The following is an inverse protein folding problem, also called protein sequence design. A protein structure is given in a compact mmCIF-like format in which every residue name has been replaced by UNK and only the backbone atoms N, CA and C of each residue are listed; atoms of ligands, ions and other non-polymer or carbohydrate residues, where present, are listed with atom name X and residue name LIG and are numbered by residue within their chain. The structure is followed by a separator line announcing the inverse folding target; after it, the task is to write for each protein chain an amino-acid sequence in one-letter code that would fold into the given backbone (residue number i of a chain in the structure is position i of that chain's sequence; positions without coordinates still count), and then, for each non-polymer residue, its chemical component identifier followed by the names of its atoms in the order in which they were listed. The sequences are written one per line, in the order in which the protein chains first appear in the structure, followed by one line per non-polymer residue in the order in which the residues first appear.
data_IF_900583732377
#
_entry.id   IF_900583732377
#
_cell.length_a   1.000
_cell.length_b   1.000
_cell.length_c   1.000
_cell.angle_alpha   90.00
_cell.angle_beta   90.00
_cell.angle_gamma   90.00
#
_symmetry.space_group_name_H-M   'P 1'
#
loop_
_entity.id
_entity.type
_entity.pdbx_description
1 polymer ?
#
# COMPACT_ATOMS: atom_id res chain seq x y z
N UNK A 1 -24.33 79.16 -0.51
CA UNK A 1 -22.88 79.01 1.00
C UNK A 1 -23.09 77.73 0.65
N UNK A 2 -21.82 77.26 0.75
CA UNK A 2 -21.19 75.38 -0.13
C UNK A 2 -20.90 75.15 1.46
N UNK A 3 -21.56 73.45 2.13
CA UNK A 3 -21.30 72.59 2.74
C UNK A 3 -20.62 71.61 1.83
N UNK A 4 -19.33 71.58 2.01
CA UNK A 4 -18.66 70.20 0.67
C UNK A 4 -18.26 69.28 1.95
N UNK A 5 -18.51 67.92 1.52
CA UNK A 5 -18.25 66.95 1.97
C UNK A 5 -16.86 66.81 1.74
N UNK A 6 -16.29 66.62 3.48
CA UNK A 6 -14.41 66.27 3.80
C UNK A 6 -15.03 64.39 3.99
N UNK A 7 -14.23 63.72 3.00
CA UNK A 7 -14.53 62.77 2.86
C UNK A 7 -12.92 62.02 3.30
N UNK A 8 -12.82 61.48 4.62
CA UNK A 8 -11.37 61.01 5.16
C UNK A 8 -10.53 60.19 4.10
N UNK A 9 -9.86 60.57 3.65
CA UNK A 9 -8.78 59.35 2.51
C UNK A 9 -8.10 58.51 3.49
N UNK A 10 -8.34 57.93 3.80
CA UNK A 10 -7.11 56.57 4.58
C UNK A 10 -5.83 55.99 3.72
N UNK A 11 -5.00 56.32 3.00
CA UNK A 11 -3.86 56.32 3.14
C UNK A 11 -3.31 54.77 3.58
N UNK A 12 -3.50 53.71 3.24
CA UNK A 12 -2.94 52.44 3.42
C UNK A 12 -1.36 52.62 2.83
N UNK A 13 -0.52 52.77 4.09
CA UNK A 13 1.10 52.63 3.72
C UNK A 13 1.50 51.46 3.16
N UNK A 14 1.70 51.06 1.91
CA UNK A 14 2.24 49.73 1.70
C UNK A 14 3.35 49.98 2.32
N UNK A 15 3.60 48.73 3.34
CA UNK A 15 4.95 48.30 3.71
C UNK A 15 5.28 47.59 2.56
N UNK A 16 6.47 48.33 1.98
CA UNK A 16 7.55 47.63 1.04
C UNK A 16 8.15 46.81 1.66
N UNK A 17 7.65 45.37 1.18
CA UNK A 17 8.39 44.22 1.67
C UNK A 17 9.63 43.88 1.06
N UNK A 18 10.83 44.40 1.58
CA UNK A 18 12.56 44.09 0.78
C UNK A 18 12.33 42.77 0.44
N UNK A 19 12.88 42.66 -0.46
CA UNK A 19 13.18 41.21 -1.61
C UNK A 19 14.01 40.63 -0.95
N UNK A 20 13.51 38.96 -0.30
CA UNK A 20 14.89 38.20 0.11
C UNK A 20 15.89 38.11 -1.17
N UNK A 21 17.39 38.50 -0.97
CA UNK A 21 18.33 38.13 -1.63
C UNK A 21 18.05 36.53 -2.24
N UNK A 22 17.90 36.22 -3.90
CA UNK A 22 17.74 35.13 -4.42
C UNK A 22 19.21 34.66 -4.56
N UNK A 23 19.38 33.18 -3.40
CA UNK A 23 20.87 33.13 -3.38
C UNK A 23 20.59 31.71 -4.23
N UNK A 24 21.49 31.84 -5.09
CA UNK A 24 22.02 30.63 -5.99
C UNK A 24 22.75 29.53 -5.12
N UNK A 25 22.54 28.35 -5.45
CA UNK A 25 23.39 27.01 -4.96
C UNK A 25 23.72 26.33 -6.16
N UNK A 26 25.35 26.15 -6.31
CA UNK A 26 25.64 25.14 -7.03
C UNK A 26 25.43 23.19 -6.91
N UNK A 27 24.28 22.85 -7.27
CA UNK A 27 24.02 21.14 -7.23
C UNK A 27 25.36 20.48 -6.77
N UNK A 28 25.11 19.95 -5.29
CA UNK A 28 26.26 18.92 -5.06
C UNK A 28 26.29 17.52 -5.89
N UNK A 29 25.23 17.23 -6.49
CA UNK A 29 25.11 16.04 -7.27
C UNK A 29 24.10 16.19 -8.64
N UNK A 30 24.57 15.62 -9.74
CA UNK A 30 23.69 15.51 -10.76
C UNK A 30 22.98 14.09 -10.85
N UNK A 31 21.40 14.39 -10.61
CA UNK A 31 20.77 13.15 -11.06
C UNK A 31 20.39 13.01 -12.38
N UNK A 32 20.31 11.41 -12.77
CA UNK A 32 19.92 11.55 -14.44
C UNK A 32 18.53 10.86 -14.03
N UNK A 33 17.59 11.42 -14.93
CA UNK A 33 16.40 10.83 -14.95
C UNK A 33 16.27 9.55 -14.65
N UNK A 34 15.32 8.96 -13.96
CA UNK A 34 15.42 7.46 -13.98
C UNK A 34 13.58 7.32 -14.27
N UNK A 35 13.16 6.15 -15.45
CA UNK A 35 11.72 5.72 -15.49
C UNK A 35 11.43 5.01 -14.27
N UNK A 36 10.32 5.60 -13.58
CA UNK A 36 9.85 5.25 -12.00
C UNK A 36 8.92 4.41 -12.65
N UNK A 37 8.76 3.19 -12.11
CA UNK A 37 7.35 2.05 -12.63
C UNK A 37 6.71 2.22 -11.02
N UNK A 38 5.23 2.08 -11.32
CA UNK A 38 4.70 1.83 -10.15
C UNK A 38 4.21 0.47 -9.74
N UNK A 39 4.56 -0.05 -10.50
CA UNK A 39 4.35 -2.26 -10.31
C UNK A 39 2.87 -2.08 -10.19
N UNK A 40 1.95 -1.48 -10.68
CA UNK A 40 0.63 -1.33 -10.76
C UNK A 40 -0.34 -1.39 -12.39
N UNK A 41 0.88 -1.80 -13.35
CA UNK A 41 0.55 -1.44 -14.43
C UNK A 41 -0.12 -2.30 -15.25
N UNK A 42 0.43 -3.81 -14.43
CA UNK A 42 -0.35 -5.24 -14.90
C UNK A 42 -1.97 -5.60 -14.37
N UNK A 43 -2.25 -4.11 -13.33
CA UNK A 43 -3.68 -4.19 -12.65
C UNK A 43 -5.05 -3.81 -13.28
N UNK A 44 -5.78 -3.96 -13.00
CA UNK A 44 -7.05 -2.68 -12.77
C UNK A 44 -7.85 -2.57 -11.78
N UNK A 45 -8.12 -1.16 -11.99
CA UNK A 45 -8.92 -0.97 -10.79
C UNK A 45 -10.36 -0.67 -10.58
N UNK A 46 -10.83 -1.88 -10.20
CA UNK A 46 -12.14 -2.24 -9.30
C UNK A 46 -12.65 -1.53 -8.55
N UNK A 47 -11.92 -0.76 -7.28
CA UNK A 47 -12.72 0.14 -6.53
C UNK A 47 -11.53 1.50 -6.41
N UNK A 48 -12.19 2.53 -6.33
CA UNK A 48 -11.01 3.41 -6.06
C UNK A 48 -11.78 4.80 -5.03
N UNK A 49 -11.43 4.73 -3.91
CA UNK A 49 -12.13 6.10 -3.02
C UNK A 49 -11.00 6.59 -1.65
N UNK A 50 -11.02 7.64 -1.39
CA UNK A 50 -10.30 8.77 -0.74
C UNK A 50 -10.89 8.37 0.76
N UNK A 51 -9.96 7.85 1.60
CA UNK A 51 -9.78 7.66 3.04
C UNK A 51 -8.88 7.65 3.57
N UNK A 52 -9.20 7.47 4.80
CA UNK A 52 -8.04 7.55 6.05
C UNK A 52 -7.84 6.08 6.68
N UNK A 53 -6.53 6.14 6.90
CA UNK A 53 -6.18 4.75 7.25
C UNK A 53 -4.77 4.53 9.25
N UNK A 54 -5.99 3.79 9.47
CA UNK A 54 -5.11 4.00 11.29
C UNK A 54 -4.80 2.12 11.03
N UNK A 55 -3.79 2.32 12.10
CA UNK A 55 -3.19 0.74 12.50
C UNK A 55 -3.27 1.54 14.44
N UNK A 56 -3.75 -0.09 14.64
CA UNK A 56 -3.55 -0.33 15.85
C UNK A 56 -2.37 -0.95 16.54
N UNK A 57 -2.26 0.22 17.65
CA UNK A 57 -0.81 0.01 17.93
C UNK A 57 -0.83 -1.44 19.66
N UNK A 58 -0.53 -2.18 19.12
CA UNK A 58 -0.97 -3.23 20.54
C UNK A 58 -0.14 -2.62 21.85
N UNK A 59 1.20 -2.11 21.73
CA UNK A 59 2.02 -1.80 22.70
C UNK A 59 1.28 -0.70 23.42
N UNK A 60 0.73 0.33 22.76
CA UNK A 60 -0.35 1.43 23.21
C UNK A 60 -1.08 1.35 23.44
N UNK A 61 -2.06 0.64 23.17
CA UNK A 61 -3.46 0.07 22.91
C UNK A 61 -4.20 1.45 22.52
N UNK A 62 -3.66 1.75 21.33
CA UNK A 62 -4.10 3.14 21.24
C UNK A 62 -4.45 3.03 19.46
N UNK A 63 -5.19 3.71 18.40
CA UNK A 63 -5.11 3.92 16.78
C UNK A 63 -4.22 5.23 17.18
N UNK A 64 -3.00 5.17 15.57
CA UNK A 64 -2.41 5.92 15.01
C UNK A 64 -2.98 5.90 13.59
N UNK A 65 -2.87 7.08 13.23
CA UNK A 65 -3.32 7.37 12.04
C UNK A 65 -1.55 6.93 10.74
N UNK A 66 -2.40 6.03 9.90
CA UNK A 66 -1.56 5.31 9.19
C UNK A 66 -1.01 6.13 7.97
N UNK A 67 -2.43 6.52 7.19
CA UNK A 67 -1.90 7.43 6.05
C UNK A 67 -3.14 8.17 5.39
N UNK A 68 -3.58 9.03 4.78
CA UNK A 68 -4.71 9.66 4.10
C UNK A 68 -4.10 9.87 2.64
N UNK A 69 -5.29 8.92 1.99
CA UNK A 69 -5.21 9.19 0.31
C UNK A 69 -6.21 8.01 -0.01
N UNK A 70 -6.21 7.44 -1.24
CA UNK A 70 -6.66 6.96 -2.08
C UNK A 70 -6.98 5.54 -1.65
N UNK A 71 -7.41 4.90 -1.33
CA UNK A 71 -7.56 3.33 -0.96
C UNK A 71 -8.23 2.57 -2.47
N UNK A 72 -7.62 1.70 -3.23
CA UNK A 72 -7.66 0.89 -4.37
C UNK A 72 -7.71 -0.30 -4.11
N UNK A 73 -8.98 -0.91 -5.23
CA UNK A 73 -8.67 -2.48 -5.44
C UNK A 73 -8.03 -2.55 -6.29
N UNK A 74 -6.97 -3.71 -6.86
CA UNK A 74 -6.27 -4.14 -7.71
C UNK A 74 -6.70 -5.40 -8.56
N UNK A 75 -6.79 -5.39 -9.30
CA UNK A 75 -7.10 -7.01 -9.77
C UNK A 75 -5.86 -6.89 -10.66
N UNK A 76 -5.06 -7.97 -10.77
CA UNK A 76 -4.13 -9.04 -11.52
C UNK A 76 -4.93 -9.26 -12.70
N UNK A 77 -4.06 -9.01 -14.08
CA UNK A 77 -4.83 -9.18 -15.48
C UNK A 77 -5.10 -10.57 -15.54
N UNK A 78 -3.50 -11.08 -15.54
CA UNK A 78 -3.31 -12.71 -15.75
C UNK A 78 -3.96 -13.59 -14.27
N UNK A 79 -3.54 -13.37 -13.13
CA UNK A 79 -4.09 -13.84 -12.43
C UNK A 79 -4.82 -13.75 -11.67
N UNK A 80 -5.37 -12.40 -11.95
CA UNK A 80 -7.45 -12.05 -11.51
C UNK A 80 -7.01 -11.70 -9.81
N UNK A 81 -6.13 -12.54 -9.16
CA UNK A 81 -5.84 -11.86 -7.77
C UNK A 81 -6.33 -10.42 -7.68
N UNK A 82 -6.91 -10.25 -6.54
CA UNK A 82 -7.19 -8.80 -5.91
C UNK A 82 -6.67 -7.87 -5.15
N UNK A 83 -5.86 -7.18 -4.75
CA UNK A 83 -5.53 -6.64 -3.24
C UNK A 83 -5.95 -5.33 -3.20
N UNK A 84 -5.29 -5.02 -2.05
CA UNK A 84 -5.76 -3.50 -1.53
C UNK A 84 -4.07 -2.76 -1.40
N UNK A 85 -4.59 -1.92 -2.02
CA UNK A 85 -3.41 -0.58 -2.06
C UNK A 85 -3.92 0.48 -1.97
N UNK A 86 -2.63 1.19 -1.08
CA UNK A 86 -3.51 3.01 -0.60
C UNK A 86 -2.13 3.65 -0.18
N UNK A 87 -1.58 4.74 -1.00
CA UNK A 87 -1.24 5.65 -1.16
C UNK A 87 -1.16 6.93 -0.04
N UNK A 88 -0.27 7.56 0.56
CA UNK A 88 -0.05 8.79 1.14
C UNK A 88 -0.32 10.01 0.46
N UNK A 89 -1.34 11.09 0.10
CA UNK A 89 -0.86 12.19 -0.55
C UNK A 89 0.33 12.79 -0.65
N UNK A 90 0.91 13.26 -1.55
CA UNK A 90 2.39 13.87 -1.48
C UNK A 90 3.17 13.79 -1.95
N UNK A 91 3.66 12.46 -0.81
CA UNK A 91 4.58 11.78 -0.28
C UNK A 91 4.28 10.31 -1.50
N UNK A 92 3.30 10.14 -1.79
CA UNK A 92 3.06 8.31 -2.58
C UNK A 92 3.70 7.66 -1.86
N UNK A 93 3.83 7.32 -0.54
CA UNK A 93 4.72 6.11 -0.05
C UNK A 93 3.39 5.27 -0.01
N UNK A 94 3.23 4.31 0.31
CA UNK A 94 2.07 3.20 0.35
C UNK A 94 2.14 2.86 1.74
N UNK A 95 1.16 2.41 2.22
CA UNK A 95 0.62 2.45 3.65
C UNK A 95 0.27 1.82 3.93
N UNK A 96 -0.72 0.85 3.08
CA UNK A 96 -1.47 -0.51 2.73
C UNK A 96 -1.28 -1.17 1.60
N UNK A 97 -0.82 -2.38 1.81
CA UNK A 97 -0.55 -3.32 0.56
C UNK A 97 -0.43 -4.82 0.78
N UNK A 98 -1.65 -5.60 1.14
CA UNK A 98 -2.07 -6.58 1.43
C UNK A 98 -3.03 -7.61 0.20
N UNK A 99 -3.07 -9.02 -0.33
CA UNK A 99 -4.08 -9.85 -0.51
C UNK A 99 -4.99 -9.47 0.05
N UNK A 100 -6.38 -9.41 -0.86
CA UNK A 100 -7.71 -9.34 0.41
C UNK A 100 -8.12 -11.03 0.34
N UNK A 101 -8.13 -11.52 1.41
CA UNK A 101 -8.58 -13.23 1.86
C UNK A 101 -9.99 -13.03 2.09
N UNK A 102 -10.26 -14.72 2.14
CA UNK A 102 -11.73 -14.93 2.51
C UNK A 102 -11.60 -15.17 3.59
N UNK A 103 -10.66 -15.11 4.64
CA UNK A 103 -10.38 -15.33 6.46
C UNK A 103 -11.00 -13.33 6.78
N UNK A 104 -10.55 -12.76 6.17
CA UNK A 104 -10.83 -11.24 6.52
C UNK A 104 -12.43 -10.95 6.73
N UNK A 105 -12.54 -10.15 7.87
CA UNK A 105 -14.05 -9.69 8.28
C UNK A 105 -13.74 -8.35 8.64
N UNK A 106 -14.90 -7.52 7.52
CA UNK A 106 -14.60 -5.84 8.21
C UNK A 106 -16.01 -5.52 9.66
N UNK A 107 -15.01 -5.34 10.56
CA UNK A 107 -16.20 -5.20 11.66
C UNK A 107 -16.49 -3.46 11.92
N UNK A 108 -17.47 -2.98 12.27
CA UNK A 108 -17.88 -1.91 12.62
C UNK A 108 -17.10 -1.14 13.61
N UNK A 109 -16.32 -0.35 13.43
CA UNK A 109 -15.93 0.47 14.69
C UNK A 109 -16.97 1.35 15.64
N UNK A 110 -16.43 0.89 16.96
CA UNK A 110 -17.38 1.28 18.02
C UNK A 110 -17.49 3.34 18.27
N UNK A 111 -18.56 3.76 17.62
CA UNK A 111 -18.66 5.34 17.94
C UNK A 111 -18.70 5.62 15.90
N UNK A 112 -18.21 5.05 15.43
CA UNK A 112 -18.53 5.20 14.30
C UNK A 112 -19.15 4.49 12.94
N UNK A 113 -20.39 5.32 12.14
CA UNK A 113 -20.93 4.70 11.02
C UNK A 113 -20.06 4.72 9.87
N UNK A 114 -18.89 5.57 9.66
CA UNK A 114 -18.18 5.37 8.49
C UNK A 114 -17.02 4.97 8.58
N UNK A 115 -16.72 3.74 9.56
CA UNK A 115 -15.51 3.14 9.32
C UNK A 115 -15.68 1.72 9.61
N UNK A 116 -14.43 0.92 9.43
CA UNK A 116 -14.55 -0.76 9.20
C UNK A 116 -12.87 -1.05 10.12
N UNK A 117 -12.86 -2.05 10.42
CA UNK A 117 -11.38 -2.39 11.12
C UNK A 117 -11.50 -4.46 10.69
N UNK A 118 -10.26 -4.47 10.54
CA UNK A 118 -10.20 -6.03 9.97
C UNK A 118 -8.88 -6.42 10.31
N UNK A 119 -8.18 -7.29 10.47
CA UNK A 119 -7.01 -7.85 10.47
C UNK A 119 -6.43 -8.41 9.13
N UNK A 120 -5.00 -8.10 9.40
CA UNK A 120 -4.32 -8.41 8.43
C UNK A 120 -3.35 -9.13 8.63
N UNK A 121 -3.02 -10.39 7.93
CA UNK A 121 -1.42 -11.48 8.35
C UNK A 121 -0.58 -10.81 7.70
N UNK A 122 -0.40 -10.31 6.59
CA UNK A 122 0.62 -9.69 5.64
C UNK A 122 0.51 -8.66 5.28
N UNK A 123 0.78 -7.61 5.52
CA UNK A 123 1.00 -6.36 5.28
C UNK A 123 2.34 -6.02 4.82
N UNK A 124 2.28 -5.70 3.10
CA UNK A 124 4.29 -5.31 3.09
C UNK A 124 4.30 -4.05 2.60
N UNK A 125 3.73 -3.30 3.02
CA UNK A 125 3.34 -1.55 2.71
C UNK A 125 4.99 -1.19 3.16
N UNK A 126 5.14 -1.28 4.53
CA UNK A 126 6.85 -1.40 5.13
C UNK A 126 7.88 -2.20 4.91
N UNK A 127 8.00 -2.68 3.81
CA UNK A 127 8.66 -3.94 3.03
C UNK A 127 8.71 -5.29 3.13
N UNK A 128 8.42 -5.32 4.65
CA UNK A 128 8.41 -7.11 5.25
C UNK A 128 6.78 -6.93 5.35
N UNK A 129 6.37 -8.53 4.73
CA UNK A 129 5.04 -8.99 5.81
C UNK A 129 5.04 -8.86 6.66
N UNK A 130 3.98 -8.03 7.55
CA UNK A 130 3.65 -7.78 9.48
C UNK A 130 2.22 -7.93 9.46
N UNK A 131 1.52 -8.73 10.38
CA UNK A 131 0.57 -8.80 10.55
C UNK A 131 0.36 -7.41 10.96
N UNK A 132 -0.84 -6.74 10.63
CA UNK A 132 -1.66 -5.24 11.30
C UNK A 132 -3.29 -5.79 11.82
N UNK A 133 -4.07 -4.87 12.72
CA UNK A 133 -5.05 -4.59 12.39
C UNK A 133 -5.36 -3.03 12.00
N UNK A 134 -6.11 -2.83 11.21
CA UNK A 134 -6.15 -1.78 10.62
C UNK A 134 -7.77 -1.25 10.42
N UNK A 135 -7.67 0.02 10.89
CA UNK A 135 -9.43 0.68 10.58
C UNK A 135 -9.27 1.68 9.57
N UNK A 136 -10.16 1.84 8.71
CA UNK A 136 -10.14 2.63 7.46
C UNK A 136 -11.60 3.44 7.40
N UNK A 137 -11.49 4.91 7.56
CA UNK A 137 -12.71 5.88 7.63
C UNK A 137 -12.48 6.18 6.35
N UNK A 138 -14.14 6.54 6.49
CA UNK A 138 -14.50 7.77 5.25
C UNK A 138 -15.17 8.67 5.33
N UNK A 139 -15.69 9.41 4.09
CA UNK A 139 -16.33 11.22 4.28
C UNK A 139 -17.66 10.72 5.13
N UNK A 140 -17.91 9.74 4.75
CA UNK A 140 -19.58 9.50 5.04
C UNK A 140 -20.10 8.12 5.36
N UNK A 141 -20.93 7.60 5.85
CA UNK A 141 -21.19 6.15 5.55
C UNK A 141 -21.85 5.04 4.75
N UNK A 142 -22.98 6.22 3.52
CA UNK A 142 -22.52 5.48 2.43
C UNK A 142 -21.64 4.38 1.62
N UNK A 143 -20.38 6.10 2.09
CA UNK A 143 -19.23 6.13 0.96
C UNK A 143 -17.79 3.95 2.30
N UNK A 144 -18.84 4.35 2.94
CA UNK A 144 -17.91 3.00 3.95
C UNK A 144 -19.11 2.11 3.46
N UNK A 145 -20.23 2.00 3.56
CA UNK A 145 -20.93 1.02 3.25
C UNK A 145 -20.66 0.13 1.65
N UNK A 146 -20.47 1.17 0.73
CA UNK A 146 -19.95 1.31 -0.47
C UNK A 146 -18.47 -0.02 -0.75
N UNK A 147 -17.19 0.57 -0.09
CA UNK A 147 -16.21 0.11 0.67
C UNK A 147 -16.67 -1.41 0.98
N UNK A 148 -17.34 -1.55 1.84
CA UNK A 148 -17.76 -2.62 2.46
C UNK A 148 -18.46 -4.10 1.17
N UNK A 149 -19.36 -3.21 0.77
CA UNK A 149 -19.92 -4.37 -0.70
C UNK A 149 -19.00 -4.54 -1.63
N UNK A 150 -17.90 -3.92 -2.09
CA UNK A 150 -17.10 -4.03 -2.68
C UNK A 150 -15.82 -5.20 -1.97
N UNK A 151 -15.43 -4.58 -1.00
CA UNK A 151 -14.54 -5.68 -0.38
C UNK A 151 -15.29 -7.50 0.11
N UNK A 152 -16.08 -7.35 0.12
CA UNK A 152 -16.73 -8.85 0.49
C UNK A 152 -17.16 -9.41 -1.24
N UNK A 153 -17.37 -8.57 -2.17
CA UNK A 153 -17.53 -8.66 -3.54
C UNK A 153 -15.71 -9.39 -3.86
N UNK A 154 -15.02 -8.86 -3.66
CA UNK A 154 -13.68 -8.80 -4.30
C UNK A 154 -12.81 -10.19 -3.51
N UNK A 155 -13.61 -10.57 -1.93
CA UNK A 155 -13.40 -11.79 -0.99
C UNK A 155 -13.60 -12.65 -2.10
N UNK A 156 -14.94 -12.58 -2.74
CA UNK A 156 -15.85 -13.87 -3.49
C UNK A 156 -14.66 -14.20 -4.56
N UNK A 157 -13.68 -13.38 -5.14
CA UNK A 157 -13.65 -13.52 -6.46
C UNK A 157 -12.40 -14.02 -5.96
N UNK A 158 -11.77 -13.70 -5.07
CA UNK A 158 -10.50 -14.14 -4.51
C UNK A 158 -10.28 -15.64 -4.12
N UNK A 159 -11.60 -16.35 -3.54
CA UNK A 159 -12.03 -17.49 -2.89
C UNK A 159 -12.03 -18.35 -3.93
N UNK A 160 -12.91 -17.92 -4.95
CA UNK A 160 -12.98 -18.98 -6.09
C UNK A 160 -11.71 -18.81 -6.97
N UNK A 161 -10.49 -18.48 -7.03
CA UNK A 161 -9.44 -18.27 -7.70
C UNK A 161 -8.34 -19.82 -6.29
N UNK A 162 -8.58 -19.55 -5.06
CA UNK A 162 -8.36 -20.29 -4.39
C UNK A 162 -8.30 -21.89 -4.72
N UNK A 163 -9.59 -21.88 -5.11
CA UNK A 163 -10.52 -23.33 -4.99
C UNK A 163 -10.52 -23.86 -5.90
N UNK A 164 -10.30 -23.13 -7.47
CA UNK A 164 -10.18 -23.84 -8.59
C UNK A 164 -8.26 -24.02 -8.59
N UNK A 165 -7.53 -24.49 -7.63
CA UNK A 165 -6.08 -24.50 -8.05
C UNK A 165 -5.53 -25.63 -7.56
N UNK A 166 -6.57 -26.94 -7.27
CA UNK A 166 -6.65 -28.53 -6.79
C UNK A 166 -6.71 -29.31 -8.52
N UNK A 167 -6.26 -28.86 -9.48
CA UNK A 167 -6.32 -29.53 -10.69
C UNK A 167 -5.22 -29.31 -11.63
N UNK A 168 -4.37 -30.13 -12.12
CA UNK A 168 -2.84 -29.93 -13.06
C UNK A 168 -1.87 -28.91 -12.62
N UNK A 169 -0.85 -28.86 -12.56
CA UNK A 169 0.07 -30.28 -12.98
C UNK A 169 1.55 -30.65 -12.11
N UNK A 170 1.23 -31.67 -11.83
CA UNK A 170 2.31 -32.59 -11.18
C UNK A 170 2.66 -33.28 -12.69
N UNK A 171 3.46 -32.96 -13.34
CA UNK A 171 3.95 -33.77 -14.23
C UNK A 171 6.02 -34.15 -13.35
N UNK A 172 4.88 -35.53 -12.75
CA UNK A 172 6.66 -36.37 -12.28
C UNK A 172 7.63 -36.80 -13.35
N UNK A 173 8.75 -36.63 -13.15
CA UNK A 173 10.16 -36.65 -13.49
C UNK A 173 10.51 -37.73 -12.17
N UNK A 174 10.52 -38.58 -11.81
CA UNK A 174 11.22 -39.65 -11.03
C UNK A 174 12.16 -40.51 -12.64
N UNK A 175 13.23 -40.72 -12.43
CA UNK A 175 13.46 -41.35 -11.51
C UNK A 175 15.21 -41.18 -12.18
N UNK A 176 16.31 -41.37 -11.47
CA UNK A 176 17.50 -42.16 -11.01
C UNK A 176 18.50 -41.69 -10.19
N UNK A 177 18.60 -41.69 -9.20
CA UNK A 177 20.07 -41.75 -8.15
C UNK A 177 20.43 -43.71 -8.37
N UNK A 178 21.39 -43.64 -8.75
CA UNK A 178 22.74 -45.01 -9.05
C UNK A 178 23.65 -44.37 -8.37
N UNK A 179 23.65 -44.14 -6.67
CA UNK A 179 25.07 -44.62 -5.59
C UNK A 179 25.96 -45.79 -6.54
N UNK A 180 26.97 -45.82 -7.11
CA UNK A 180 27.62 -46.57 -7.03
C UNK A 180 29.48 -46.45 -6.42
N UNK A 181 29.28 -46.78 -5.59
CA UNK A 181 30.41 -47.25 -4.18
C UNK A 181 31.01 -48.70 -5.02
N UNK A 182 32.22 -47.94 -5.59
CA UNK A 182 33.49 -48.80 -5.31
C UNK A 182 34.56 -48.81 -5.00
N UNK A 183 34.81 -49.12 -3.54
CA UNK A 183 36.29 -49.37 -3.20
C UNK A 183 36.86 -50.23 -3.90
N UNK A 184 38.25 -49.96 -4.91
CA UNK A 184 39.26 -51.07 -5.05
C UNK A 184 40.57 -50.07 -5.00
N UNK A 185 41.67 -51.14 -4.79
CA UNK A 185 42.72 -50.90 -3.96
C UNK A 185 43.92 -50.68 -4.93
N UNK A 186 45.26 -50.02 -4.46
CA UNK A 186 46.39 -50.46 -5.37
C UNK A 186 47.41 -49.48 -4.84
N UNK A 187 48.28 -49.72 -3.43
CA UNK A 187 49.42 -50.01 -3.40
C UNK A 187 50.38 -49.86 -3.68
N UNK A 188 51.62 -48.48 -3.40
CA UNK A 188 52.65 -49.21 -4.28
C UNK A 188 53.82 -47.75 -2.63
N UNK A 189 53.77 -48.97 -1.38
CA UNK A 189 55.34 -49.02 -1.05
C UNK A 189 56.34 -48.33 -1.33
N UNK A 190 57.20 -48.29 -0.42
CA UNK A 190 58.62 -47.99 -0.06
C UNK A 190 58.84 -46.16 0.52
N UNK A 191 59.89 -45.74 1.28
CA UNK A 191 60.52 -46.90 2.00
C UNK A 191 61.50 -45.84 3.33
N UNK A 192 61.74 -46.38 4.26
CA UNK A 192 63.45 -46.49 5.29
C UNK A 192 62.38 -45.52 6.35
#
# INVERSE_FOLDING_TARGET
MADTEEKKIVTEEQEEVEASPDVHFEPVIKLSEVEVKTMEEMEDVLFKMRAKLFRYDKGLKEWKERGVGDVKFLQHKDTKKVRLLMRRDKTHKVCANHAITSEMSLSPNVGSDRSWVWNVSADVSEGEARQETLAIRFANSENANLFKDKFEEVQKINAGLTDGKTEDKADEESDDDEEDDEEDKEDDKKEE
#
